data_IF_749077399496
#
_entry.id   IF_749077399496
#
_cell.length_a   1.000
_cell.length_b   1.000
_cell.length_c   1.000
_cell.angle_alpha   90.00
_cell.angle_beta   90.00
_cell.angle_gamma   90.00
#
_symmetry.space_group_name_H-M   'P 1'
#
loop_
_entity.id
_entity.type
_entity.pdbx_description
1 polymer ?
#
# COMPACT_ATOMS: atom_id res chain seq x y z
N UNK A 1 -8.09 -6.95 -23.32
CA UNK A 1 -6.75 -7.33 -22.55
C UNK A 1 -6.14 -7.05 -21.81
N UNK A 2 -5.30 -7.58 -20.90
CA UNK A 2 -4.19 -7.03 -19.53
C UNK A 2 -3.62 -5.42 -19.79
N UNK A 3 -3.10 -5.58 -20.85
CA UNK A 3 -2.40 -4.37 -21.38
C UNK A 3 -3.09 -3.69 -21.55
N UNK A 4 -4.13 -2.82 -21.89
CA UNK A 4 -4.90 -2.01 -21.65
C UNK A 4 -5.96 -1.71 -20.86
N UNK A 5 -5.74 -2.79 -19.64
CA UNK A 5 -6.27 -2.20 -18.40
C UNK A 5 -6.02 -0.93 -17.16
N UNK A 6 -6.70 -0.78 -16.63
CA UNK A 6 -5.92 0.57 -15.77
C UNK A 6 -4.89 0.18 -14.89
N UNK A 7 -5.08 -1.33 -14.75
CA UNK A 7 -4.01 -1.70 -13.63
C UNK A 7 -3.20 -1.76 -14.05
N UNK A 8 -2.69 -2.19 -15.56
CA UNK A 8 -0.95 -2.30 -16.41
C UNK A 8 -0.75 -0.55 -16.31
N UNK A 9 -1.59 0.22 -16.77
CA UNK A 9 -1.60 1.93 -17.15
C UNK A 9 -1.20 2.05 -15.82
N UNK A 10 -1.82 1.79 -14.61
CA UNK A 10 -1.42 2.98 -13.82
C UNK A 10 -1.01 2.59 -11.73
N UNK A 11 -1.22 0.90 -12.18
CA UNK A 11 -0.72 0.56 -10.79
C UNK A 11 0.41 -0.39 -10.89
N UNK A 12 1.04 -0.61 -12.23
CA UNK A 12 2.16 -1.22 -12.09
C UNK A 12 3.78 -0.32 -12.29
N UNK A 13 4.52 -0.76 -11.24
CA UNK A 13 5.44 0.45 -10.77
C UNK A 13 6.56 -0.39 -10.71
N UNK A 14 7.93 0.30 -10.63
CA UNK A 14 9.19 -0.65 -10.51
C UNK A 14 9.81 -0.37 -8.87
N UNK A 15 10.34 -0.90 -8.57
CA UNK A 15 10.73 -1.20 -7.02
C UNK A 15 11.26 0.65 -6.96
N UNK A 16 11.85 1.00 -7.53
CA UNK A 16 12.53 2.48 -7.65
C UNK A 16 11.49 3.72 -7.73
N UNK A 17 10.81 3.17 -8.75
CA UNK A 17 9.34 4.29 -9.32
C UNK A 17 8.99 4.07 -7.42
N UNK A 18 7.93 2.81 -6.77
CA UNK A 18 7.26 2.76 -5.78
C UNK A 18 8.22 3.56 -4.50
N UNK A 19 9.58 3.58 -4.66
CA UNK A 19 10.26 4.26 -3.42
C UNK A 19 10.27 5.75 -3.44
N UNK A 20 10.01 6.30 -4.89
CA UNK A 20 9.76 7.58 -4.92
C UNK A 20 8.30 8.29 -4.61
N UNK A 21 7.69 7.38 -5.05
CA UNK A 21 6.13 7.75 -4.54
C UNK A 21 6.13 8.20 -3.27
N UNK A 22 6.52 6.97 -2.67
CA UNK A 22 6.22 6.85 -1.30
C UNK A 22 6.93 8.04 -0.32
N UNK A 23 8.39 8.06 -0.74
CA UNK A 23 8.88 9.08 -0.18
C UNK A 23 8.24 10.39 -0.25
N UNK A 24 7.97 10.76 -1.55
CA UNK A 24 6.85 12.01 -2.25
C UNK A 24 5.86 11.96 -1.15
N UNK A 25 4.77 11.12 -0.96
CA UNK A 25 3.49 11.03 -0.01
C UNK A 25 4.26 11.01 1.34
N UNK A 26 5.08 10.74 1.96
CA UNK A 26 5.58 10.98 3.68
C UNK A 26 6.05 12.12 3.50
N UNK A 27 6.59 13.12 2.28
CA UNK A 27 7.01 13.91 2.75
C UNK A 27 5.99 15.48 2.79
N UNK A 28 4.98 15.19 1.64
CA UNK A 28 4.09 15.69 1.62
C UNK A 28 2.78 16.25 2.40
N UNK A 29 3.18 14.98 3.55
CA UNK A 29 2.50 14.67 4.62
C UNK A 29 2.98 15.47 6.03
N UNK A 30 4.19 15.12 5.69
CA UNK A 30 4.77 16.14 6.76
C UNK A 30 5.28 17.34 7.14
N UNK A 31 4.92 17.86 5.58
CA UNK A 31 5.03 19.26 5.27
C UNK A 31 3.44 19.63 5.59
N UNK A 32 2.58 19.33 5.58
CA UNK A 32 0.84 19.07 5.85
C UNK A 32 0.80 19.80 7.11
N UNK A 33 1.39 18.56 8.28
CA UNK A 33 1.33 18.24 9.40
C UNK A 33 2.19 19.14 10.23
N UNK A 34 2.98 19.47 9.50
CA UNK A 34 4.43 20.71 10.39
C UNK A 34 4.49 19.68 11.96
N UNK A 35 4.50 18.39 11.75
CA UNK A 35 4.53 17.46 13.17
C UNK A 35 6.07 17.07 13.03
N UNK A 36 6.63 17.27 14.40
CA UNK A 36 8.15 16.49 14.46
C UNK A 36 8.12 14.78 14.48
N UNK A 37 7.34 14.47 15.11
CA UNK A 37 6.57 13.25 15.56
C UNK A 37 6.06 12.45 14.19
N UNK A 38 6.46 12.52 13.18
CA UNK A 38 6.16 11.70 11.70
C UNK A 38 7.27 10.61 11.64
N UNK A 39 6.54 9.12 10.85
CA UNK A 39 7.35 8.46 10.91
C UNK A 39 8.09 8.11 9.61
N UNK A 40 8.84 8.02 9.29
CA UNK A 40 9.92 7.70 8.74
C UNK A 40 9.10 6.92 7.24
N UNK A 41 10.17 6.98 6.44
CA UNK A 41 9.73 6.18 4.96
C UNK A 41 10.34 4.40 5.66
N UNK A 42 10.77 4.54 6.06
CA UNK A 42 11.46 2.85 6.55
C UNK A 42 10.18 2.29 7.54
N UNK A 43 10.40 3.49 8.91
CA UNK A 43 9.20 3.29 9.66
C UNK A 43 7.77 2.58 9.08
N UNK A 44 7.20 3.59 7.89
CA UNK A 44 5.69 3.58 7.62
C UNK A 44 5.99 2.21 6.76
N UNK A 45 7.13 1.89 5.81
CA UNK A 45 6.88 0.69 5.04
C UNK A 45 7.44 -0.68 6.23
N UNK A 46 8.01 -0.70 7.25
CA UNK A 46 7.37 -1.57 8.56
C UNK A 46 5.72 -1.43 8.90
N UNK A 47 5.61 -0.47 9.10
CA UNK A 47 3.89 -0.73 9.56
C UNK A 47 3.21 -1.38 8.52
N UNK A 48 3.24 -0.81 7.45
CA UNK A 48 2.74 -1.58 6.15
C UNK A 48 2.96 -2.74 6.01
N UNK A 49 4.49 -3.51 6.17
CA UNK A 49 4.12 -5.17 6.17
C UNK A 49 3.18 -6.06 7.09
N UNK A 50 3.85 -5.30 8.57
CA UNK A 50 2.83 -6.00 9.42
C UNK A 50 1.21 -5.99 9.37
N UNK A 51 1.13 -4.66 8.96
CA UNK A 51 -0.27 -4.78 8.49
C UNK A 51 -1.27 -5.45 7.12
N UNK A 52 -0.51 -6.13 6.04
CA UNK A 52 -0.46 -6.49 5.05
C UNK A 52 -0.66 -7.97 5.52
N UNK A 53 0.57 -8.35 6.94
CA UNK A 53 -0.05 -9.36 6.61
C UNK A 53 -1.28 -9.73 8.19
N UNK A 54 -1.50 -9.06 8.78
CA UNK A 54 -2.28 -9.25 10.03
C UNK A 54 -3.71 -9.03 8.47
N UNK A 55 -3.80 -8.60 7.67
CA UNK A 55 -5.10 -8.75 6.99
C UNK A 55 -5.07 -10.05 5.98
N UNK A 56 -3.83 -10.13 5.89
CA UNK A 56 -3.95 -11.34 5.12
C UNK A 56 -4.50 -12.63 6.03
N UNK A 57 -4.10 -12.70 7.34
CA UNK A 57 -4.25 -13.58 8.37
C UNK A 57 -5.82 -13.18 8.75
N UNK A 58 -6.58 -11.90 8.01
CA UNK A 58 -8.03 -11.68 9.04
C UNK A 58 -8.78 -12.47 7.35
N UNK A 59 -8.24 -12.07 6.03
CA UNK A 59 -8.68 -12.70 5.09
C UNK A 59 -9.24 -14.30 5.08
N UNK A 60 -7.89 -14.74 5.50
CA UNK A 60 -7.91 -16.09 5.94
C UNK A 60 -9.06 -17.03 6.93
N UNK A 61 -9.69 -16.33 8.04
CA UNK A 61 -10.01 -16.36 8.85
C UNK A 61 -11.42 -15.87 8.28
N UNK A 62 -11.80 -15.25 7.59
CA UNK A 62 -13.35 -14.61 7.65
C UNK A 62 -14.07 -15.56 6.86
N UNK A 63 -15.08 -15.47 7.51
CA UNK A 63 -16.38 -16.17 7.00
C UNK A 63 -17.84 -15.22 6.98
N UNK A 64 -18.26 -15.59 5.70
CA UNK A 64 -18.00 -16.75 4.77
C UNK A 64 -16.43 -16.08 3.56
N UNK A 65 -15.61 -17.23 3.25
CA UNK A 65 -14.53 -16.79 2.62
C UNK A 65 -14.42 -15.93 1.54
N UNK A 66 -13.70 -14.65 1.61
CA UNK A 66 -13.49 -13.60 1.20
C UNK A 66 -12.99 -13.69 -0.16
N UNK A 67 -13.21 -12.78 -1.24
CA UNK A 67 -13.18 -13.48 -2.76
C UNK A 67 -11.64 -12.56 -2.75
N UNK A 68 -10.83 -13.13 -3.58
CA UNK A 68 -9.40 -12.68 -3.87
C UNK A 68 -9.25 -11.79 -4.58
N UNK A 69 -10.44 -11.08 -5.14
CA UNK A 69 -10.09 -9.64 -5.66
C UNK A 69 -10.53 -8.80 -4.69
N UNK A 70 -11.20 -9.36 -3.38
CA UNK A 70 -11.15 -8.25 -2.14
C UNK A 70 -10.04 -8.21 -1.49
N UNK A 71 -9.00 -9.26 -1.48
CA UNK A 71 -7.75 -8.92 -1.11
C UNK A 71 -6.74 -8.37 -1.99
N UNK A 72 -6.94 -8.54 -3.22
CA UNK A 72 -6.33 -7.68 -3.82
C UNK A 72 -6.39 -6.59 -3.99
N UNK A 73 -7.60 -5.49 -3.97
CA UNK A 73 -7.94 -4.52 -3.97
C UNK A 73 -7.60 -3.84 -2.72
N UNK A 74 -7.49 -4.80 -1.24
CA UNK A 74 -6.68 -4.37 0.17
C UNK A 74 -5.39 -3.91 -0.20
N UNK A 75 -4.93 -4.63 -0.86
CA UNK A 75 -2.84 -5.24 -0.74
C UNK A 75 -3.16 -3.49 -1.73
N UNK A 76 -3.51 -3.21 -2.62
CA UNK A 76 -2.99 -1.83 -3.54
C UNK A 76 -3.70 -0.64 -3.11
N UNK A 77 -4.67 -0.45 -1.58
CA UNK A 77 -4.65 0.50 -1.16
C UNK A 77 -3.57 0.30 0.28
N UNK A 78 -2.96 -0.28 0.67
CA UNK A 78 -1.56 -0.35 1.35
C UNK A 78 -0.15 -0.02 0.61
N UNK A 79 -0.18 -0.06 -0.84
CA UNK A 79 0.78 -0.04 -1.36
C UNK A 79 0.79 1.66 -1.68
N UNK A 80 -0.12 2.60 -1.49
CA UNK A 80 0.00 3.96 -1.47
C UNK A 80 -0.16 4.57 0.15
#
# INVERSE_FOLDING_TARGET
>A
MYHLSTQYNKWLFTVEQLKELRTKANNEYVQKNNSTNCLTVDEEAMVLRYYELQLKDFCEKFEPPMTKMAIVCIEKFLYL
#
